data_IF_186145534477
#
_entry.id   IF_186145534477
#
_cell.length_a   1.000
_cell.length_b   1.000
_cell.length_c   1.000
_cell.angle_alpha   90.00
_cell.angle_beta   90.00
_cell.angle_gamma   90.00
#
_symmetry.space_group_name_H-M   'P 1'
#
loop_
_entity.id
_entity.type
_entity.pdbx_description
1 polymer ?
#
# COMPACT_ATOMS: atom_id res chain seq x y z
N UNK A 1 -6.43 17.35 5.91
CA UNK A 1 -5.37 16.41 4.68
C UNK A 1 -6.39 15.59 4.39
N UNK A 2 -6.34 15.10 2.97
CA UNK A 2 -7.25 14.00 2.46
C UNK A 2 -6.75 13.03 1.48
N UNK A 3 -7.14 11.65 1.72
CA UNK A 3 -7.17 10.33 1.10
C UNK A 3 -7.53 10.70 -0.55
N UNK A 4 -6.71 10.70 -1.57
CA UNK A 4 -7.31 11.09 -2.94
C UNK A 4 -7.66 9.83 -3.57
N UNK A 5 -8.40 9.99 -4.83
CA UNK A 5 -8.77 8.35 -5.09
C UNK A 5 -8.44 8.99 -6.36
N UNK A 6 -9.06 8.26 -7.38
CA UNK A 6 -8.85 8.42 -9.03
C UNK A 6 -9.82 7.29 -9.42
N UNK A 7 -10.71 7.63 -10.36
CA UNK A 7 -11.71 6.96 -11.05
C UNK A 7 -11.13 5.78 -12.02
N UNK A 8 -11.07 4.77 -12.29
CA UNK A 8 -10.88 3.77 -13.15
C UNK A 8 -11.59 2.76 -13.73
N UNK A 9 -11.88 2.63 -14.86
CA UNK A 9 -12.46 1.47 -15.12
C UNK A 9 -12.19 0.28 -15.06
N UNK A 10 -12.78 -0.72 -14.97
CA UNK A 10 -12.47 -2.34 -14.15
C UNK A 10 -13.70 -3.31 -14.89
N UNK A 11 -13.45 -4.50 -15.49
CA UNK A 11 -13.46 -5.46 -15.82
C UNK A 11 -13.88 -6.81 -14.63
N UNK A 12 -15.28 -6.53 -14.05
CA UNK A 12 -15.13 -7.56 -13.06
C UNK A 12 -15.32 -9.14 -13.53
N UNK A 13 -14.48 -10.01 -12.86
CA UNK A 13 -14.43 -11.46 -13.36
C UNK A 13 -15.37 -12.10 -12.72
N UNK A 14 -16.31 -11.57 -11.46
CA UNK A 14 -16.90 -12.38 -10.98
C UNK A 14 -18.47 -12.15 -11.63
N UNK A 15 -18.73 -11.42 -12.28
CA UNK A 15 -19.95 -10.71 -12.92
C UNK A 15 -19.78 -11.62 -14.35
N UNK A 16 -21.12 -12.54 -14.50
CA UNK A 16 -21.23 -13.63 -15.44
C UNK A 16 -21.11 -12.64 -16.52
N UNK A 17 -21.56 -11.10 -16.83
CA UNK A 17 -21.66 -10.72 -17.94
C UNK A 17 -20.47 -9.64 -18.22
N UNK A 18 -19.58 -10.24 -17.12
CA UNK A 18 -18.07 -9.05 -17.38
C UNK A 18 -18.65 -7.51 -18.05
N UNK A 19 -19.04 -7.04 -17.44
CA UNK A 19 -19.51 -5.94 -17.92
C UNK A 19 -18.42 -5.04 -17.42
N UNK A 20 -18.07 -4.07 -17.83
CA UNK A 20 -16.90 -2.59 -17.23
C UNK A 20 -17.58 -1.77 -16.26
N UNK A 21 -17.22 -1.74 -15.30
CA UNK A 21 -18.04 -0.71 -14.14
C UNK A 21 -16.55 -0.07 -13.92
N UNK A 22 -16.83 1.65 -13.36
CA UNK A 22 -15.85 2.86 -12.74
C UNK A 22 -15.47 2.51 -11.20
N UNK A 23 -14.41 2.07 -11.25
CA UNK A 23 -14.45 2.22 -9.35
C UNK A 23 -13.27 3.38 -8.57
N UNK A 24 -13.45 3.96 -7.63
CA UNK A 24 -12.33 4.65 -7.13
C UNK A 24 -11.61 3.93 -6.60
N UNK A 25 -9.97 4.39 -6.72
CA UNK A 25 -9.42 3.45 -6.50
C UNK A 25 -8.33 4.57 -5.34
N UNK A 26 -7.60 4.06 -4.82
CA UNK A 26 -6.56 5.14 -3.92
C UNK A 26 -5.82 5.21 -4.78
N UNK A 27 -5.12 7.25 -4.30
CA UNK A 27 -4.30 7.50 -5.12
C UNK A 27 -2.94 7.98 -4.27
N UNK A 28 -1.93 7.04 -4.02
CA UNK A 28 -0.56 6.82 -3.23
C UNK A 28 0.27 8.19 -4.21
N UNK A 29 0.59 9.49 -2.62
CA UNK A 29 0.56 10.32 -3.18
C UNK A 29 2.82 9.91 -3.31
N UNK A 30 3.13 9.40 -2.29
CA UNK A 30 4.79 9.42 -2.08
C UNK A 30 4.60 7.88 -1.16
N UNK A 31 5.71 7.51 -1.66
CA UNK A 31 5.98 6.11 -0.54
C UNK A 31 7.27 6.86 0.49
N UNK A 32 6.96 6.77 1.38
CA UNK A 32 7.97 6.75 2.86
C UNK A 32 8.85 5.70 3.04
N UNK A 33 10.43 6.18 2.59
CA UNK A 33 11.32 4.81 3.13
C UNK A 33 11.37 4.54 4.05
N UNK A 34 12.44 3.93 4.80
CA UNK A 34 12.66 4.09 5.99
C UNK A 34 13.23 4.39 6.28
N UNK A 35 14.60 4.68 5.63
CA UNK A 35 15.16 6.00 6.47
C UNK A 35 14.80 7.07 6.46
N UNK A 36 13.80 7.57 5.22
CA UNK A 36 12.78 8.92 5.55
C UNK A 36 12.41 8.77 7.30
N UNK A 37 11.80 7.57 7.25
CA UNK A 37 10.77 7.51 8.77
C UNK A 37 11.59 7.51 9.43
N UNK A 38 13.13 7.30 10.21
CA UNK A 38 13.61 7.25 11.03
C UNK A 38 14.13 8.39 11.32
N UNK A 39 14.77 9.10 9.91
CA UNK A 39 14.45 10.61 10.32
C UNK A 39 13.81 11.57 10.45
N UNK A 40 12.36 11.25 10.60
CA UNK A 40 11.32 12.12 10.57
C UNK A 40 11.37 11.52 12.57
N UNK A 41 11.27 10.35 13.01
CA UNK A 41 11.47 9.93 13.93
C UNK A 41 12.51 10.12 15.42
N UNK A 42 13.66 10.22 14.61
CA UNK A 42 14.93 11.32 15.29
C UNK A 42 14.84 12.76 15.26
N UNK A 43 14.20 13.24 14.05
CA UNK A 43 13.65 14.76 14.34
C UNK A 43 12.63 15.17 15.85
N UNK A 44 11.64 14.09 15.44
CA UNK A 44 10.45 14.43 16.39
C UNK A 44 11.02 13.87 17.73
N UNK A 45 12.02 12.64 18.03
CA UNK A 45 11.91 12.59 19.47
C UNK A 45 13.36 12.84 19.59
N UNK A 46 14.10 13.43 19.35
CA UNK A 46 15.72 13.75 19.75
C UNK A 46 16.22 12.13 19.58
N UNK A 47 15.91 11.34 19.36
CA UNK A 47 16.77 10.28 19.75
C UNK A 47 17.74 9.59 18.06
N UNK A 48 19.20 9.40 18.68
CA UNK A 48 20.14 9.21 17.64
C UNK A 48 19.35 8.05 16.36
N UNK A 49 19.41 8.00 15.20
CA UNK A 49 18.67 7.36 13.90
C UNK A 49 19.41 6.26 14.08
N UNK A 50 20.46 5.75 14.53
CA UNK A 50 20.96 4.47 14.72
C UNK A 50 20.26 3.92 15.61
N UNK A 51 20.09 4.34 16.94
CA UNK A 51 19.17 4.19 18.01
C UNK A 51 17.63 3.56 17.68
N UNK A 52 17.12 4.22 16.37
CA UNK A 52 15.78 4.18 16.28
C UNK A 52 16.16 3.25 15.30
N UNK A 53 16.75 2.48 14.88
CA UNK A 53 17.03 1.72 13.70
C UNK A 53 17.29 0.29 14.49
N UNK A 54 17.84 0.54 15.60
CA UNK A 54 18.28 -1.11 16.70
C UNK A 54 17.05 -1.19 17.13
N UNK A 55 16.03 -0.39 17.65
CA UNK A 55 14.76 -0.71 18.00
C UNK A 55 13.72 -1.13 17.34
N UNK A 56 13.43 -0.26 16.02
CA UNK A 56 12.70 -1.48 15.25
C UNK A 56 13.44 -2.89 14.82
N UNK A 57 14.23 -2.96 14.59
CA UNK A 57 15.01 -4.09 13.89
C UNK A 57 14.76 -4.95 15.35
N UNK A 58 14.67 -4.84 16.44
CA UNK A 58 14.88 -6.00 17.60
C UNK A 58 12.81 -6.04 18.05
N UNK A 59 12.46 -5.18 17.75
CA UNK A 59 11.04 -5.31 17.73
C UNK A 59 10.69 -6.10 16.39
N UNK A 60 10.68 -6.10 15.49
CA UNK A 60 10.70 -7.38 14.38
C UNK A 60 11.01 -8.35 14.81
N UNK A 61 12.41 -8.58 15.48
CA UNK A 61 12.71 -9.71 15.82
C UNK A 61 12.00 -10.53 16.80
N UNK A 62 11.31 -9.48 17.73
CA UNK A 62 10.38 -9.67 18.98
C UNK A 62 8.90 -10.63 18.09
N UNK A 63 8.20 -9.87 17.21
CA UNK A 63 7.46 -10.07 16.38
C UNK A 63 7.42 -11.01 15.96
N UNK A 64 8.83 -11.63 15.22
CA UNK A 64 8.33 -13.09 14.82
C UNK A 64 8.49 -14.28 15.81
N UNK A 65 9.74 -13.80 16.37
CA UNK A 65 10.08 -15.36 17.70
C UNK A 65 8.42 -15.62 18.62
N UNK A 66 7.38 -14.28 18.76
CA UNK A 66 6.45 -14.54 19.59
C UNK A 66 5.41 -15.22 18.48
N UNK A 67 4.86 -14.08 17.08
CA UNK A 67 4.53 -14.66 16.34
C UNK A 67 4.35 -16.60 15.54
N UNK A 68 5.97 -16.55 15.68
CA UNK A 68 5.88 -18.72 15.23
C UNK A 68 5.14 -19.39 16.42
N UNK A 69 5.52 -18.60 17.40
CA UNK A 69 4.38 -19.88 18.57
C UNK A 69 3.19 -19.72 18.66
N UNK A 70 2.37 -18.88 17.46
CA UNK A 70 0.79 -17.96 17.50
C UNK A 70 0.63 -17.23 18.28
N UNK A 71 1.02 -16.78 19.01
CA UNK A 71 0.45 -15.13 19.70
C UNK A 71 0.20 -14.39 19.12
N UNK A 72 -0.70 -13.16 19.47
CA UNK A 72 -1.23 -11.85 19.40
C UNK A 72 -0.31 -11.23 20.01
N UNK A 73 0.84 -10.53 19.32
CA UNK A 73 1.64 -9.17 19.70
C UNK A 73 0.47 -7.86 19.93
N UNK A 74 0.64 -6.83 20.90
CA UNK A 74 -0.48 -6.15 20.68
C UNK A 74 0.62 -5.05 21.34
N UNK A 75 0.74 -4.02 20.41
CA UNK A 75 2.17 -2.39 20.60
C UNK A 75 1.15 -1.21 21.00
N UNK A 76 0.33 -1.19 21.89
CA UNK A 76 -0.55 -0.13 22.23
C UNK A 76 -1.57 0.28 21.39
N UNK A 77 -1.31 2.00 21.08
CA UNK A 77 -1.77 2.68 20.57
C UNK A 77 -1.71 2.04 19.11
N UNK A 78 -0.74 1.79 18.53
CA UNK A 78 -0.02 1.28 17.59
C UNK A 78 -0.97 0.26 16.85
N UNK A 79 -1.16 -0.84 17.82
CA UNK A 79 -2.39 -1.87 17.50
C UNK A 79 -1.73 -3.20 17.52
N UNK A 80 -1.72 -4.51 16.90
CA UNK A 80 -2.03 -5.66 17.32
C UNK A 80 -1.76 -6.26 15.91
N UNK A 81 -0.78 -6.94 16.05
CA UNK A 81 -0.61 -8.16 14.98
C UNK A 81 -0.72 -9.61 15.56
N UNK A 82 -1.19 -10.53 14.72
CA UNK A 82 -1.32 -11.78 14.84
C UNK A 82 -1.72 -12.65 13.25
N UNK A 83 -0.91 -13.66 13.52
CA UNK A 83 -1.05 -15.15 12.47
C UNK A 83 -2.21 -15.15 12.69
N UNK A 84 -2.66 -15.88 11.15
CA UNK A 84 -3.80 -16.33 10.65
C UNK A 84 -3.27 -17.01 9.36
N UNK A 85 -4.23 -18.38 8.97
CA UNK A 85 -4.40 -18.77 7.74
C UNK A 85 -5.97 -18.46 7.18
N UNK A 86 -6.39 -18.78 5.67
CA UNK A 86 -7.61 -19.16 5.37
C UNK A 86 -7.71 -20.29 5.72
N UNK A 87 -8.81 -20.87 5.12
CA UNK A 87 -9.44 -22.61 4.92
C UNK A 87 -10.25 -22.73 3.71
N UNK A 88 -10.26 -23.41 3.18
CA UNK A 88 -11.00 -23.82 2.29
C UNK A 88 -12.47 -24.63 2.93
N UNK A 89 -13.58 -24.08 2.68
CA UNK A 89 -14.86 -24.57 3.33
C UNK A 89 -14.89 -26.21 2.79
N UNK A 90 -15.20 -26.59 3.56
CA UNK A 90 -15.49 -28.41 3.35
C UNK A 90 -16.56 -28.53 3.87
N UNK A 91 -17.41 -30.35 3.62
CA UNK A 91 -18.80 -29.98 3.52
C UNK A 91 -19.26 -30.85 5.69
N UNK A 92 -17.69 -31.66 5.56
CA UNK A 92 -17.73 -32.73 6.46
C UNK A 92 -16.32 -32.05 7.71
N UNK A 93 -16.63 -32.06 9.06
CA UNK A 93 -15.15 -31.72 9.92
C UNK A 93 -13.89 -32.77 9.85
N UNK A 94 -14.15 -33.30 9.20
CA UNK A 94 -13.18 -34.20 9.04
C UNK A 94 -12.02 -34.03 7.98
N UNK A 95 -12.96 -33.26 6.58
CA UNK A 95 -11.72 -32.94 5.76
C UNK A 95 -11.01 -32.21 6.11
N UNK A 96 -11.60 -30.95 7.19
CA UNK A 96 -10.37 -29.97 7.60
C UNK A 96 -9.49 -30.56 8.17
N UNK A 97 -8.61 -30.59 7.63
CA UNK A 97 -6.64 -30.86 7.53
C UNK A 97 -6.14 -30.05 7.24
N UNK A 98 -4.95 -29.96 7.54
CA UNK A 98 -3.77 -29.41 7.18
C UNK A 98 -3.81 -28.53 5.61
N UNK A 99 -4.06 -29.43 4.58
CA UNK A 99 -4.12 -29.53 3.31
C UNK A 99 -4.96 -28.56 2.99
N UNK A 100 -6.20 -28.50 3.66
CA UNK A 100 -7.68 -27.64 3.30
C UNK A 100 -6.91 -25.61 3.91
N UNK A 101 -5.87 -25.65 4.73
CA UNK A 101 -5.63 -24.84 4.84
C UNK A 101 -4.98 -23.71 3.82
N UNK A 102 -4.80 -22.94 3.52
CA UNK A 102 -4.63 -21.79 2.77
C UNK A 102 -3.97 -20.47 3.14
N UNK A 103 -3.52 -19.83 2.81
CA UNK A 103 -3.10 -18.14 2.32
C UNK A 103 -2.48 -17.86 3.89
N UNK A 104 -1.51 -18.71 4.94
CA UNK A 104 -0.69 -17.96 5.62
C UNK A 104 -0.54 -16.37 6.09
N UNK A 105 -0.74 -15.52 6.60
CA UNK A 105 -1.08 -13.95 6.46
C UNK A 105 -1.08 -13.81 8.02
N UNK A 106 -0.15 -12.68 8.43
CA UNK A 106 -0.32 -11.87 9.41
C UNK A 106 -1.35 -10.93 8.70
N UNK A 107 -2.40 -10.73 10.07
CA UNK A 107 -3.46 -9.60 10.35
C UNK A 107 -2.61 -8.28 11.38
N UNK A 108 -2.92 -7.64 10.83
CA UNK A 108 -2.59 -6.34 11.25
C UNK A 108 -3.81 -5.73 11.65
N UNK A 109 -4.52 -5.24 12.85
CA UNK A 109 -5.59 -4.68 13.23
C UNK A 109 -5.00 -3.02 13.99
N UNK A 110 -5.50 -2.22 13.54
CA UNK A 110 -4.91 -0.86 13.51
C UNK A 110 -5.43 -0.59 15.19
N UNK A 111 -4.54 -0.18 16.08
CA UNK A 111 -5.16 0.34 17.28
C UNK A 111 -5.86 1.33 17.55
N UNK A 112 -6.11 2.50 18.50
CA UNK A 112 -6.62 3.98 18.87
C UNK A 112 -6.49 4.60 17.96
N UNK A 113 -5.40 4.91 17.82
CA UNK A 113 -4.51 6.74 17.11
C UNK A 113 -4.57 6.08 15.63
N UNK A 114 -4.49 4.98 15.00
CA UNK A 114 -4.69 5.07 13.58
C UNK A 114 -6.04 4.87 13.08
N UNK A 115 -7.10 4.44 14.07
CA UNK A 115 -8.75 4.42 13.85
C UNK A 115 -9.30 5.88 13.69
N UNK A 116 -8.90 6.76 14.67
CA UNK A 116 -9.11 7.75 14.87
C UNK A 116 -8.83 8.64 13.63
N UNK A 117 -7.79 8.52 13.32
CA UNK A 117 -6.69 9.17 12.06
C UNK A 117 -7.78 8.76 10.80
N UNK A 118 -8.21 7.67 10.40
CA UNK A 118 -8.96 7.04 9.53
C UNK A 118 -9.98 7.59 9.53
N UNK A 119 -11.19 7.95 10.57
CA UNK A 119 -12.11 8.56 10.49
C UNK A 119 -12.16 9.94 10.14
N UNK A 120 -11.15 10.44 10.50
CA UNK A 120 -11.16 11.96 10.35
C UNK A 120 -10.28 12.44 9.32
N UNK A 121 -9.97 11.62 8.53
CA UNK A 121 -8.85 12.36 7.54
C UNK A 121 -10.41 11.97 6.24
N UNK A 122 -10.64 13.21 5.35
CA UNK A 122 -11.64 13.60 4.42
C UNK A 122 -10.95 12.69 3.12
N UNK A 123 -11.99 12.43 2.53
CA UNK A 123 -11.86 11.77 0.80
C UNK A 123 -12.18 12.55 -0.06
N UNK A 124 -11.14 12.53 -1.06
CA UNK A 124 -11.25 13.61 -2.58
C UNK A 124 -10.78 12.62 -3.29
N UNK A 125 -11.75 13.39 -5.10
CA UNK A 125 -11.41 13.08 -6.29
C UNK A 125 -9.93 13.79 -6.54
N UNK A 126 -9.18 13.04 -7.18
CA UNK A 126 -7.85 13.85 -7.94
C UNK A 126 -8.67 14.47 -9.16
N UNK A 127 -8.72 15.59 -9.05
CA UNK A 127 -9.06 17.00 -10.28
C UNK A 127 -7.70 16.85 -11.58
N UNK A 128 -7.98 16.15 -12.35
CA UNK A 128 -7.07 16.13 -13.37
C UNK A 128 -6.80 17.37 -14.04
N UNK A 129 -7.75 18.66 -13.95
CA UNK A 129 -7.81 19.54 -14.72
C UNK A 129 -6.88 20.85 -14.23
N UNK A 130 -5.85 20.37 -13.55
CA UNK A 130 -5.08 21.53 -12.54
C UNK A 130 -3.29 21.33 -13.44
N UNK A 131 -3.35 20.83 -13.93
CA UNK A 131 -1.82 20.23 -14.78
C UNK A 131 -1.91 20.53 -16.20
N UNK A 132 -1.99 22.35 -16.53
CA UNK A 132 -1.38 22.54 -18.04
C UNK A 132 -1.82 23.80 -17.97
N UNK A 133 -0.98 24.47 -17.29
CA UNK A 133 -0.35 25.49 -17.36
C UNK A 133 1.18 26.24 -16.61
N UNK A 134 1.96 25.59 -17.29
CA UNK A 134 2.86 26.12 -17.43
C UNK A 134 2.91 26.76 -19.16
N UNK A 135 2.97 28.01 -19.15
CA UNK A 135 3.08 28.76 -20.29
C UNK A 135 4.26 29.00 -20.99
N UNK A 136 4.42 28.30 -21.95
CA UNK A 136 5.79 28.26 -22.70
C UNK A 136 5.77 29.80 -23.31
N UNK A 137 6.72 30.50 -23.29
CA UNK A 137 6.87 31.66 -24.27
C UNK A 137 7.91 31.05 -25.62
N UNK A 138 7.17 31.69 -26.32
CA UNK A 138 7.30 31.59 -28.01
C UNK A 138 8.55 32.45 -28.05
N UNK A 139 9.26 31.67 -28.67
CA UNK A 139 10.63 32.31 -29.27
C UNK A 139 10.88 31.47 -30.21
N UNK A 140 10.73 31.57 -31.61
CA UNK A 140 11.53 30.87 -32.74
C UNK A 140 13.33 30.87 -32.83
N UNK A 141 13.77 30.36 -33.13
CA UNK A 141 14.39 29.68 -34.45
C UNK A 141 15.10 28.81 -34.47
N UNK A 142 15.36 28.48 -35.93
CA UNK A 142 15.72 26.91 -37.03
C UNK A 142 16.75 26.48 -36.02
N UNK A 143 17.15 24.99 -36.30
CA UNK A 143 18.31 24.18 -36.68
C UNK A 143 18.42 22.07 -36.75
N UNK A 144 17.63 22.18 -37.92
CA UNK A 144 17.97 20.93 -38.47
C UNK A 144 18.63 19.62 -37.54
N UNK A 145 18.02 18.41 -37.76
CA UNK A 145 18.46 17.04 -37.67
C UNK A 145 17.99 15.72 -37.58
N UNK A 146 18.42 14.97 -38.35
CA UNK A 146 17.80 13.54 -38.34
C UNK A 146 17.56 12.98 -37.29
N UNK A 147 16.62 12.10 -37.80
CA UNK A 147 16.73 10.44 -37.36
C UNK A 147 16.65 9.79 -35.97
N UNK A 148 15.50 8.56 -36.10
CA UNK A 148 15.36 7.35 -35.43
C UNK A 148 13.72 7.28 -34.88
N UNK A 149 13.38 6.11 -35.32
CA UNK A 149 12.58 5.55 -35.13
C UNK A 149 12.49 4.34 -34.34
N UNK A 150 11.99 4.26 -33.34
CA UNK A 150 11.82 2.96 -32.28
C UNK A 150 10.44 3.07 -31.06
N UNK A 151 9.91 2.70 -31.18
CA UNK A 151 9.83 1.56 -31.16
C UNK A 151 9.74 0.85 -29.50
N UNK A 152 8.57 0.70 -28.75
CA UNK A 152 8.53 0.12 -27.67
C UNK A 152 7.26 0.87 -26.43
N UNK A 153 5.88 0.20 -27.14
CA UNK A 153 4.86 0.12 -26.14
C UNK A 153 4.96 -0.87 -24.79
N UNK A 154 5.47 -0.43 -23.82
CA UNK A 154 5.26 -1.79 -22.75
C UNK A 154 4.59 -0.91 -21.45
N UNK A 155 3.75 -1.53 -21.33
CA UNK A 155 2.30 -2.03 -20.48
C UNK A 155 3.06 -2.44 -18.93
N UNK A 156 3.53 -2.27 -17.94
CA UNK A 156 3.44 -3.30 -17.28
C UNK A 156 2.15 -4.29 -16.61
N UNK A 157 2.12 -5.26 -16.99
CA UNK A 157 1.10 -6.53 -16.09
C UNK A 157 0.63 -6.35 -14.56
N UNK A 158 -0.22 -5.77 -14.45
CA UNK A 158 -0.63 -6.42 -13.07
C UNK A 158 -1.13 -7.94 -12.77
N UNK A 159 -0.33 -8.37 -11.91
CA UNK A 159 -0.66 -9.57 -11.19
C UNK A 159 0.25 -10.37 -11.01
N UNK A 160 1.06 -11.15 -9.33
CA UNK A 160 1.32 -12.01 -8.87
C UNK A 160 1.27 -11.86 -7.19
#
# INVERSE_FOLDING_TARGET
MALKYVVKKTTFGFDKEKAEKYVARPFNVVTVDFKMLCDQVTKVGFVPRGTVKSVLDGLIDSLITYMEIGASVSLGEFGTFRPSFGCKSQDDEKEVTTDTLKNRKIIFTPGSMFKGMIKSVSIQKLDSSKSNSSGTPDNGNEGNGEGGNEGGGEAPDPAA
#
